data_IF_164041340496
#
_entry.id   IF_164041340496
#
_cell.length_a   1.000
_cell.length_b   1.000
_cell.length_c   1.000
_cell.angle_alpha   90.00
_cell.angle_beta   90.00
_cell.angle_gamma   90.00
#
_symmetry.space_group_name_H-M   'P 1'
#
loop_
_entity.id
_entity.type
_entity.pdbx_description
1 polymer ?
#
# COMPACT_ATOMS: atom_id res chain seq x y z
N UNK A 1 -26.94 -23.82 -30.48
CA UNK A 1 -25.80 -22.83 -30.58
C UNK A 1 -26.27 -21.86 -29.43
N UNK A 2 -27.36 -20.68 -30.22
CA UNK A 2 -27.66 -19.81 -29.52
C UNK A 2 -27.85 -20.06 -27.74
N UNK A 3 -28.65 -20.88 -27.70
CA UNK A 3 -29.22 -21.25 -26.10
C UNK A 3 -27.73 -21.82 -24.99
N UNK A 4 -26.93 -22.54 -25.23
CA UNK A 4 -25.73 -22.57 -25.04
C UNK A 4 -24.69 -21.48 -24.77
N UNK A 5 -25.05 -20.69 -25.86
CA UNK A 5 -23.80 -19.06 -26.06
C UNK A 5 -24.56 -17.99 -24.46
N UNK A 6 -25.73 -17.99 -24.79
CA UNK A 6 -26.52 -17.49 -23.67
C UNK A 6 -26.32 -18.15 -21.73
N UNK A 7 -26.13 -19.57 -21.99
CA UNK A 7 -26.03 -19.65 -20.98
C UNK A 7 -24.60 -19.50 -20.36
N UNK A 8 -23.25 -19.57 -20.77
CA UNK A 8 -22.37 -19.25 -20.79
C UNK A 8 -22.05 -18.17 -20.04
N UNK A 9 -22.39 -16.41 -21.22
CA UNK A 9 -22.76 -15.52 -20.47
C UNK A 9 -23.38 -15.71 -19.70
N UNK A 10 -24.38 -16.12 -18.96
CA UNK A 10 -24.98 -15.76 -17.96
C UNK A 10 -24.12 -15.96 -16.90
N UNK A 11 -23.22 -17.40 -16.56
CA UNK A 11 -22.52 -17.82 -15.93
C UNK A 11 -21.41 -16.90 -15.87
N UNK A 12 -20.85 -15.93 -17.01
CA UNK A 12 -19.63 -15.80 -16.53
C UNK A 12 -19.89 -14.20 -16.24
N UNK A 13 -21.01 -14.23 -16.20
CA UNK A 13 -21.58 -12.19 -16.13
C UNK A 13 -22.32 -12.54 -14.04
N UNK A 14 -22.34 -13.86 -13.59
CA UNK A 14 -22.30 -13.93 -12.04
C UNK A 14 -21.47 -14.45 -11.36
N UNK A 15 -20.18 -14.49 -12.27
CA UNK A 15 -18.35 -15.22 -11.70
C UNK A 15 -18.19 -13.96 -11.57
N UNK A 16 -18.20 -12.70 -12.32
CA UNK A 16 -17.90 -11.37 -12.26
C UNK A 16 -18.15 -10.67 -11.19
N UNK A 17 -19.54 -10.86 -10.82
CA UNK A 17 -20.34 -10.12 -9.78
C UNK A 17 -20.06 -10.79 -8.48
N UNK A 18 -19.74 -12.14 -8.66
CA UNK A 18 -18.78 -12.36 -7.21
C UNK A 18 -17.62 -12.14 -6.97
N UNK A 19 -16.91 -12.26 -8.11
CA UNK A 19 -15.43 -11.85 -7.87
C UNK A 19 -15.31 -10.40 -7.60
N UNK A 20 -16.66 -9.53 -7.90
CA UNK A 20 -16.69 -8.43 -7.34
C UNK A 20 -16.83 -8.06 -6.38
N UNK A 21 -17.98 -8.66 -5.92
CA UNK A 21 -18.34 -8.94 -4.24
C UNK A 21 -16.89 -8.78 -3.64
N UNK A 22 -16.46 -10.28 -3.83
CA UNK A 22 -15.11 -11.02 -3.03
C UNK A 22 -14.26 -9.76 -2.61
N UNK A 23 -13.94 -8.87 -4.03
CA UNK A 23 -12.69 -7.91 -3.52
C UNK A 23 -13.20 -6.81 -2.78
N UNK A 24 -14.40 -6.65 -2.49
CA UNK A 24 -14.74 -5.15 -2.01
C UNK A 24 -14.89 -5.65 -0.36
N UNK A 25 -15.27 -6.87 0.00
CA UNK A 25 -15.34 -7.32 0.95
C UNK A 25 -14.25 -7.85 1.32
N UNK A 26 -12.97 -8.29 0.63
CA UNK A 26 -11.71 -8.44 0.84
C UNK A 26 -10.56 -7.74 0.34
N UNK A 27 -10.94 -6.47 0.26
CA UNK A 27 -9.55 -5.65 -0.52
C UNK A 27 -8.04 -5.91 -0.33
N UNK A 28 -7.27 -6.07 -1.24
CA UNK A 28 -5.95 -6.50 -1.71
C UNK A 28 -4.94 -6.01 -0.53
N UNK A 29 -4.85 -4.00 -0.11
CA UNK A 29 -4.19 -3.58 0.55
C UNK A 29 -4.50 -3.69 1.80
N UNK A 30 -3.17 -4.46 2.55
CA UNK A 30 -3.19 -4.04 3.84
C UNK A 30 -2.43 -3.16 4.45
N UNK A 31 -2.60 -2.96 5.22
CA UNK A 31 -1.62 -1.54 6.56
C UNK A 31 -1.42 -3.12 7.40
N UNK A 32 0.14 -2.55 7.81
CA UNK A 32 0.98 -2.88 9.11
C UNK A 32 1.07 -2.17 9.90
N UNK A 33 1.87 -1.65 10.73
CA UNK A 33 2.62 -0.65 11.64
C UNK A 33 2.46 0.87 11.04
N UNK A 34 2.42 1.67 11.82
CA UNK A 34 2.33 3.15 11.50
C UNK A 34 3.77 3.45 12.66
N UNK A 35 4.38 4.20 11.89
CA UNK A 35 5.56 5.29 12.70
C UNK A 35 4.95 6.27 12.49
N UNK A 36 5.13 7.44 13.48
CA UNK A 36 5.20 8.97 13.68
C UNK A 36 6.48 9.42 14.47
N UNK A 37 6.87 11.00 14.12
CA UNK A 37 7.44 11.78 15.34
C UNK A 37 6.28 12.01 16.64
N UNK A 38 6.83 12.76 17.28
CA UNK A 38 5.67 13.11 18.23
C UNK A 38 4.58 14.06 18.05
N UNK A 39 4.84 14.55 17.33
CA UNK A 39 4.05 15.77 16.55
C UNK A 39 3.52 15.33 15.56
N UNK A 40 3.53 14.06 14.82
CA UNK A 40 2.76 13.89 13.84
C UNK A 40 2.62 14.36 12.61
N UNK A 41 4.10 15.12 12.18
CA UNK A 41 4.10 15.55 11.10
C UNK A 41 4.96 14.91 10.04
N UNK A 42 6.13 13.82 10.48
CA UNK A 42 6.11 12.79 9.67
C UNK A 42 5.70 11.34 9.95
N UNK A 43 4.97 10.82 9.00
CA UNK A 43 4.35 9.43 9.16
C UNK A 43 4.66 8.47 8.02
N UNK A 44 5.07 7.13 8.73
CA UNK A 44 5.19 5.59 7.86
C UNK A 44 4.00 5.07 8.12
N UNK A 45 3.31 4.85 6.78
CA UNK A 45 2.79 3.67 7.28
C UNK A 45 3.24 2.24 6.26
N UNK A 46 3.12 0.98 6.92
CA UNK A 46 3.66 0.11 6.16
C UNK A 46 2.69 -1.01 5.18
N UNK A 47 2.67 -0.67 4.27
CA UNK A 47 1.73 -1.15 3.60
C UNK A 47 2.08 -2.54 2.74
N UNK A 48 0.94 -3.20 2.17
CA UNK A 48 1.19 -4.33 1.86
C UNK A 48 -0.40 -5.36 0.71
N UNK A 49 0.37 -5.99 0.41
CA UNK A 49 -0.68 -6.50 -0.82
C UNK A 49 -0.90 -7.99 -0.42
N UNK A 50 -2.01 -8.46 0.31
CA UNK A 50 -2.25 -9.62 0.73
C UNK A 50 -2.59 -10.95 -0.41
N UNK A 51 -3.21 -10.38 -1.77
CA UNK A 51 -3.29 -11.37 -2.34
C UNK A 51 -2.56 -12.30 -3.36
N UNK A 52 -2.96 -12.87 -3.62
CA UNK A 52 -1.97 -13.98 -4.60
C UNK A 52 -1.34 -13.41 -5.82
N UNK A 53 -2.09 -12.95 -6.46
CA UNK A 53 -2.06 -12.53 -8.15
C UNK A 53 -2.58 -10.45 -7.89
N UNK A 54 -1.70 -10.10 -9.34
CA UNK A 54 -1.95 -8.94 -9.39
C UNK A 54 -1.54 -8.15 -8.59
N UNK A 55 -0.62 -6.75 -9.06
CA UNK A 55 -0.36 -5.92 -8.15
C UNK A 55 -0.98 -4.84 -7.86
N UNK A 56 -0.72 -3.77 -6.86
CA UNK A 56 -1.39 -3.00 -6.39
C UNK A 56 -0.21 -1.47 -6.69
N UNK A 57 -1.45 -0.91 -7.39
CA UNK A 57 -0.68 0.71 -7.80
C UNK A 57 -1.57 1.71 -6.87
N UNK A 58 -0.78 2.47 -6.26
CA UNK A 58 -1.42 3.79 -5.28
C UNK A 58 -1.53 4.98 -6.63
N UNK A 59 -2.32 5.42 -6.84
CA UNK A 59 -3.06 6.19 -7.28
C UNK A 59 -3.46 7.31 -7.00
N UNK A 60 -3.47 7.81 -5.64
CA UNK A 60 -3.81 8.93 -4.81
C UNK A 60 -3.21 8.62 -3.40
N UNK A 61 -2.64 9.75 -2.85
CA UNK A 61 -2.48 9.92 -1.06
C UNK A 61 -3.43 10.78 -0.97
N UNK A 62 -3.96 11.69 0.57
CA UNK A 62 -4.61 12.48 0.66
C UNK A 62 -4.59 12.33 2.43
N UNK A 63 -4.70 13.46 3.04
CA UNK A 63 -4.28 13.87 4.60
C UNK A 63 -5.79 14.57 5.14
N UNK A 64 -5.91 13.89 6.48
CA UNK A 64 -6.92 15.13 7.17
C UNK A 64 -8.61 14.89 6.09
N UNK A 65 -8.53 16.32 5.72
CA UNK A 65 -9.64 16.50 5.20
C UNK A 65 -10.22 16.35 3.81
N UNK A 66 -8.87 15.28 3.34
CA UNK A 66 -8.74 15.10 1.80
C UNK A 66 -7.79 16.36 1.40
N UNK A 67 -6.96 17.04 1.90
CA UNK A 67 -6.05 17.80 1.48
C UNK A 67 -4.86 16.51 0.99
N UNK A 68 -4.11 17.30 -0.11
CA UNK A 68 -2.71 16.86 -1.10
C UNK A 68 -1.52 17.01 0.34
N UNK A 69 -0.97 15.99 0.45
CA UNK A 69 0.50 15.99 1.18
C UNK A 69 1.27 16.86 0.83
N UNK A 70 2.31 18.22 1.36
CA UNK A 70 3.21 18.45 0.87
C UNK A 70 4.63 17.75 0.38
N UNK A 71 4.62 16.63 1.04
CA UNK A 71 5.77 15.58 0.89
C UNK A 71 5.16 13.87 0.53
N UNK A 72 5.54 13.59 -0.41
CA UNK A 72 4.71 11.97 0.21
C UNK A 72 6.24 10.85 -1.11
N UNK A 73 6.11 10.10 -0.25
CA UNK A 73 6.96 8.87 -1.07
C UNK A 73 7.12 7.41 -0.83
N UNK A 74 7.31 6.82 -1.71
CA UNK A 74 7.50 5.37 -1.05
C UNK A 74 8.58 5.04 -0.62
N UNK A 75 8.95 4.25 -0.08
CA UNK A 75 10.32 3.54 0.70
C UNK A 75 9.70 2.48 0.45
N UNK A 76 10.57 1.93 -0.81
CA UNK A 76 11.24 0.00 -1.21
C UNK A 76 12.22 -0.53 -0.36
N UNK A 77 12.16 -1.00 0.83
CA UNK A 77 13.06 -1.40 1.36
C UNK A 77 12.81 -2.84 1.79
N UNK A 78 13.73 -3.54 2.29
CA UNK A 78 13.87 -5.15 2.93
C UNK A 78 13.54 -5.32 4.57
N UNK A 79 13.13 -6.45 5.08
CA UNK A 79 12.49 -6.61 6.50
C UNK A 79 14.09 -7.20 7.48
N UNK A 80 15.64 -6.77 6.93
CA UNK A 80 16.39 -6.51 7.87
C UNK A 80 16.88 -5.00 7.84
N UNK A 81 16.30 -4.10 7.34
CA UNK A 81 16.62 -2.96 6.88
C UNK A 81 15.68 -1.94 7.57
N UNK A 82 14.57 -2.53 7.25
CA UNK A 82 13.28 -1.79 7.75
C UNK A 82 12.82 -0.25 7.22
N UNK A 83 12.19 1.18 7.95
CA UNK A 83 12.02 2.38 7.50
C UNK A 83 12.75 2.91 8.05
N UNK A 84 13.20 4.37 7.26
CA UNK A 84 13.22 5.48 8.30
C UNK A 84 12.00 6.09 8.60
N UNK A 85 11.86 7.16 9.58
CA UNK A 85 11.16 8.54 9.50
C UNK A 85 11.87 9.89 9.28
N UNK A 86 11.34 10.71 8.59
CA UNK A 86 12.87 11.52 8.22
C UNK A 86 11.34 12.94 7.60
N UNK A 87 11.63 13.84 7.55
CA UNK A 87 11.20 15.01 6.97
C UNK A 87 11.81 15.71 5.96
N UNK A 88 13.22 15.05 5.92
CA UNK A 88 13.82 15.03 4.96
C UNK A 88 14.66 13.60 3.92
N UNK A 89 14.08 13.51 2.57
CA UNK A 89 14.06 13.16 2.28
C UNK A 89 15.29 12.54 1.13
N UNK A 90 16.16 13.28 0.79
CA UNK A 90 17.21 13.72 -0.24
C UNK A 90 18.36 12.61 0.20
N UNK A 91 18.70 13.23 1.45
CA UNK A 91 19.63 12.10 1.71
C UNK A 91 19.54 10.78 2.36
N UNK A 92 18.39 10.47 2.17
CA UNK A 92 18.02 8.81 2.26
C UNK A 92 17.82 8.40 1.52
N UNK A 93 17.17 8.88 0.10
CA UNK A 93 16.86 8.33 -1.10
C UNK A 93 17.28 6.93 -2.03
N UNK A 94 18.47 6.67 -1.88
CA UNK A 94 19.32 5.84 -2.26
C UNK A 94 19.20 4.71 -1.25
N UNK A 95 19.58 5.26 -0.09
CA UNK A 95 19.72 4.06 0.81
C UNK A 95 18.75 3.44 1.76
N UNK A 96 17.38 4.09 1.08
CA UNK A 96 16.25 3.55 1.81
C UNK A 96 14.44 3.38 0.99
N UNK A 97 15.76 3.28 -0.54
CA UNK A 97 14.50 2.96 -2.02
C UNK A 97 13.64 4.19 -2.27
N UNK A 98 13.36 5.58 -2.03
CA UNK A 98 12.46 6.42 -2.09
C UNK A 98 12.48 6.55 -3.13
N UNK A 99 10.86 6.62 -3.46
CA UNK A 99 10.62 6.75 -4.89
C UNK A 99 9.73 7.42 -4.39
N UNK A 100 9.00 7.90 -5.74
CA UNK A 100 7.26 8.14 -6.52
C UNK A 100 6.40 7.60 -5.99
N UNK A 101 5.36 7.34 -5.02
CA UNK A 101 4.56 6.25 -4.96
C UNK A 101 3.58 5.65 -5.75
N UNK A 102 3.30 6.61 -7.22
CA UNK A 102 2.60 5.86 -8.11
C UNK A 102 3.69 4.93 -9.05
N UNK A 103 4.94 5.24 -8.80
CA UNK A 103 6.02 4.41 -9.72
C UNK A 103 6.00 3.07 -9.19
N UNK A 104 5.51 2.86 -8.30
CA UNK A 104 5.54 1.78 -7.20
C UNK A 104 4.54 0.57 -7.26
N UNK A 105 4.62 -0.68 -8.03
CA UNK A 105 3.61 -1.27 -7.65
C UNK A 105 3.99 -2.71 -6.49
N UNK A 106 2.57 -2.47 -5.72
CA UNK A 106 2.93 -3.50 -4.20
C UNK A 106 2.98 -4.76 -4.93
N UNK A 107 3.76 -5.57 -4.77
CA UNK A 107 3.65 -6.85 -5.40
C UNK A 107 2.60 -7.98 -4.43
N UNK A 108 2.31 -8.95 -5.12
CA UNK A 108 1.68 -10.08 -4.49
C UNK A 108 2.16 -10.88 -3.45
N UNK A 109 1.78 -11.03 -2.04
CA UNK A 109 1.56 -11.59 -1.20
C UNK A 109 3.36 -10.47 -0.06
N UNK A 110 3.17 -9.20 -0.57
CA UNK A 110 3.87 -8.23 0.09
C UNK A 110 3.37 -7.99 1.59
N UNK A 111 3.13 -8.97 2.18
CA UNK A 111 1.85 -8.26 3.29
C UNK A 111 3.28 -7.67 4.35
N UNK A 112 2.44 -6.25 4.87
CA UNK A 112 3.56 -5.60 6.11
C UNK A 112 3.94 -6.49 7.10
N UNK A 113 5.16 -6.12 7.52
CA UNK A 113 6.19 -7.50 8.04
C UNK A 113 5.70 -6.18 9.91
N UNK A 114 5.17 -6.46 10.88
CA UNK A 114 5.35 -5.50 11.61
C UNK A 114 6.95 -5.69 12.37
N UNK A 115 7.10 -4.29 12.90
CA UNK A 115 7.68 -3.70 13.14
C UNK A 115 8.98 -4.82 13.90
N UNK A 116 8.25 -5.12 15.39
CA UNK A 116 8.74 -6.38 15.99
C UNK A 116 9.18 -7.60 15.50
N UNK A 117 8.93 -7.79 14.38
CA UNK A 117 9.18 -9.50 13.57
C UNK A 117 9.90 -9.02 12.19
N UNK A 118 10.85 -8.00 12.46
CA UNK A 118 11.81 -7.43 11.45
C UNK A 118 12.93 -8.81 11.29
N UNK A 119 12.96 -9.02 10.65
CA UNK A 119 14.37 -10.24 10.12
C UNK A 119 15.48 -10.35 10.36
N UNK A 120 16.05 -11.10 11.41
CA UNK A 120 17.28 -11.16 12.62
C UNK A 120 18.12 -10.78 11.17
N UNK A 121 19.03 -9.70 11.53
CA UNK A 121 19.95 -9.54 10.89
C UNK A 121 21.13 -10.51 9.64
N UNK A 122 21.06 -10.50 8.90
CA UNK A 122 21.73 -12.26 8.35
C UNK A 122 20.75 -12.94 7.46
N UNK A 123 19.78 -12.24 7.26
CA UNK A 123 19.22 -13.60 6.38
C UNK A 123 19.24 -13.41 5.24
N UNK A 124 19.57 -14.55 4.43
CA UNK A 124 19.95 -14.50 3.24
C UNK A 124 18.74 -13.74 2.25
N UNK A 125 17.67 -14.12 2.56
CA UNK A 125 16.62 -13.45 1.29
C UNK A 125 15.64 -12.69 2.21
N UNK A 126 15.72 -11.48 2.51
CA UNK A 126 15.20 -10.35 3.05
C UNK A 126 13.90 -9.90 2.28
N UNK A 127 12.64 -10.33 2.91
CA UNK A 127 11.48 -10.02 2.17
C UNK A 127 11.35 -8.79 1.87
N UNK A 128 11.04 -8.07 0.77
CA UNK A 128 10.60 -6.88 -0.14
C UNK A 128 9.65 -6.52 0.93
N UNK A 129 9.68 -5.06 1.42
CA UNK A 129 8.53 -4.42 2.51
C UNK A 129 8.54 -2.53 1.68
N UNK A 130 7.18 -2.22 1.82
CA UNK A 130 6.97 -0.93 1.89
C UNK A 130 6.02 -0.31 2.51
N UNK A 131 6.83 1.00 2.40
CA UNK A 131 6.29 2.00 3.57
C UNK A 131 6.15 3.74 2.60
N UNK A 132 4.56 3.89 3.49
CA UNK A 132 4.34 5.35 2.59
C UNK A 132 4.95 6.01 3.43
N UNK A 133 5.87 6.99 3.46
CA UNK A 133 6.49 8.12 3.87
C UNK A 133 5.66 9.48 3.58
N UNK A 134 4.97 10.00 4.61
CA UNK A 134 4.23 11.48 4.01
C UNK A 134 5.13 12.44 5.21
N UNK A 135 4.93 13.54 4.92
CA UNK A 135 5.67 14.86 5.66
C UNK A 135 4.66 15.93 5.34
N UNK A 136 4.23 16.74 6.66
CA UNK A 136 3.31 17.73 6.42
C UNK A 136 3.68 18.99 7.72
N UNK A 137 3.24 20.00 7.50
CA UNK A 137 3.46 21.24 8.33
C UNK A 137 2.43 21.24 9.60
N UNK A 138 1.38 20.25 9.20
CA UNK A 138 0.42 20.05 10.53
C UNK A 138 0.04 18.95 10.58
N UNK A 139 -0.31 18.33 12.05
CA UNK A 139 -0.26 16.71 12.69
C UNK A 139 -1.46 16.04 11.49
N UNK A 140 -0.63 15.09 11.22
CA UNK A 140 -1.17 14.19 10.48
C UNK A 140 -2.40 13.02 10.89
N UNK A 141 -3.26 13.43 11.18
CA UNK A 141 -4.19 12.41 11.53
C UNK A 141 -5.42 11.24 11.25
N UNK A 142 -5.30 11.24 9.67
CA UNK A 142 -5.65 9.84 8.70
C UNK A 142 -5.13 10.68 7.74
N UNK A 143 -4.66 9.12 6.65
CA UNK A 143 -4.38 9.05 5.90
C UNK A 143 -5.27 8.08 4.61
N UNK A 144 -5.74 8.76 3.74
CA UNK A 144 -6.74 7.66 2.81
C UNK A 144 -5.97 7.38 1.51
N UNK A 145 -5.79 6.32 1.20
CA UNK A 145 -4.95 5.59 -0.20
C UNK A 145 -5.81 5.23 -1.19
N UNK A 146 -5.53 6.12 -2.31
CA UNK A 146 -6.84 5.65 -3.56
C UNK A 146 -5.61 4.45 -4.08
N UNK A 147 -6.00 3.73 -4.25
CA UNK A 147 -5.37 2.32 -5.42
C UNK A 147 -5.91 1.64 -6.17
N UNK A 148 -5.24 0.87 -7.16
CA UNK A 148 -5.86 0.35 -8.09
C UNK A 148 -5.04 -1.21 -7.84
N UNK A 149 -6.66 -1.88 -8.02
CA UNK A 149 -6.32 -3.43 -8.55
C UNK A 149 -6.85 -4.32 -9.34
N UNK A 150 -6.63 -4.90 -10.03
CA UNK A 150 -7.11 -5.32 -11.39
C UNK A 150 -7.91 -4.59 -12.38
N UNK A 151 -7.75 -3.32 -12.29
CA UNK A 151 -8.46 -2.15 -12.88
C UNK A 151 -9.24 -1.83 -11.90
N UNK A 152 -9.84 -2.26 -10.62
CA UNK A 152 -10.89 -1.84 -10.14
C UNK A 152 -9.59 -0.59 -8.84
N UNK A 153 -10.59 0.42 -8.74
CA UNK A 153 -10.25 1.19 -8.05
C UNK A 153 -11.00 1.12 -6.41
N UNK A 154 -10.15 1.70 -5.28
CA UNK A 154 -10.52 1.05 -3.89
C UNK A 154 -9.61 2.38 -2.77
N UNK A 155 -10.29 2.85 -1.91
CA UNK A 155 -10.32 3.32 -0.72
C UNK A 155 -9.64 3.00 0.34
N UNK A 156 -8.46 2.92 1.26
CA UNK A 156 -7.90 2.76 2.17
C UNK A 156 -7.93 3.92 3.00
N UNK A 157 -8.53 3.74 4.09
CA UNK A 157 -8.53 5.15 5.30
C UNK A 157 -7.72 4.30 6.58
N UNK A 158 -6.32 5.15 6.93
CA UNK A 158 -5.45 4.69 7.96
C UNK A 158 -5.82 6.13 8.80
N UNK A 159 -6.48 6.08 10.12
CA UNK A 159 -5.96 6.52 11.11
C UNK A 159 -4.61 6.44 11.78
N UNK A 160 -3.84 7.77 12.14
CA UNK A 160 -2.53 7.53 12.70
C UNK A 160 -2.58 7.80 14.55
#
# INVERSE_FOLDING_TARGET
MKKTLRSISFVLIILLIAMLGYLKLNPPLTQGSIGTTSDKLSVIVALGNKHLLGNIHITDVSINANQAPTKVRMQVSNSTKGFIITDTYQPYEEEYGMKDYETIALEPKSAPIPFSKQAKAGSENPARIYGLSITEDTPIERINVTYRYLGISFVKTINV
#
